data_IF_589634338575
#
_entry.id   IF_589634338575
#
_cell.length_a   1.000
_cell.length_b   1.000
_cell.length_c   1.000
_cell.angle_alpha   90.00
_cell.angle_beta   90.00
_cell.angle_gamma   90.00
#
_symmetry.space_group_name_H-M   'P 1'
#
loop_
_entity.id
_entity.type
_entity.pdbx_description
1 polymer ?
2 non-polymer ?
3 water ?
#
# COMPACT_ATOMS: atom_id res chain seq x y z
N UNK A 5 9.48 26.56 8.40
CA UNK A 5 8.57 26.23 9.52
C UNK A 5 7.16 25.98 8.96
N UNK A 6 6.86 26.60 7.80
CA UNK A 6 5.53 26.46 7.17
C UNK A 6 5.35 25.03 6.65
N UNK A 7 6.44 24.40 6.23
CA UNK A 7 6.42 23.00 5.71
C UNK A 7 5.87 22.06 6.80
N UNK A 8 6.18 22.35 8.07
CA UNK A 8 5.81 21.47 9.18
C UNK A 8 4.50 21.90 9.86
N UNK A 9 3.69 22.73 9.18
CA UNK A 9 2.43 23.35 9.72
C UNK A 9 1.39 22.36 10.26
N UNK A 10 1.24 21.12 9.74
CA UNK A 10 0.29 20.15 10.22
C UNK A 10 0.93 19.15 11.16
N UNK A 11 2.20 19.35 11.51
CA UNK A 11 2.93 18.42 12.37
C UNK A 11 3.05 18.99 13.78
N UNK A 12 3.25 18.08 14.72
CA UNK A 12 3.58 18.44 16.08
C UNK A 12 5.07 18.20 16.31
N UNK A 13 5.75 19.16 16.90
CA UNK A 13 7.16 19.01 17.22
C UNK A 13 7.29 18.25 18.53
N UNK A 14 8.07 17.16 18.50
CA UNK A 14 8.28 16.29 19.65
C UNK A 14 9.65 16.58 20.23
N UNK A 15 9.74 16.64 21.57
CA UNK A 15 11.04 16.87 22.17
C UNK A 15 11.81 15.55 22.23
N UNK A 16 13.14 15.58 21.99
CA UNK A 16 13.91 14.32 21.97
C UNK A 16 13.83 13.51 23.25
N UNK A 17 13.66 14.16 24.41
CA UNK A 17 13.55 13.43 25.68
C UNK A 17 12.35 12.49 25.71
N UNK A 18 11.40 12.67 24.80
CA UNK A 18 10.20 11.85 24.76
C UNK A 18 10.37 10.58 23.95
N UNK A 19 11.49 10.40 23.27
CA UNK A 19 11.68 9.34 22.29
C UNK A 19 12.78 8.42 22.76
N UNK A 20 12.54 7.11 22.69
CA UNK A 20 13.55 6.09 22.97
C UNK A 20 13.59 5.18 21.76
N UNK A 21 14.76 5.09 21.12
CA UNK A 21 14.96 4.16 20.02
C UNK A 21 15.45 2.83 20.58
N UNK A 22 14.86 1.74 20.11
CA UNK A 22 15.11 0.44 20.73
C UNK A 22 15.81 -0.53 19.78
N UNK A 23 15.27 -0.70 18.57
CA UNK A 23 15.88 -1.65 17.60
C UNK A 23 15.74 -1.12 16.17
N UNK A 24 16.76 -1.35 15.32
CA UNK A 24 16.75 -0.93 13.90
C UNK A 24 15.78 -1.84 13.13
N UNK A 25 14.74 -1.27 12.50
CA UNK A 25 13.74 -2.08 11.75
C UNK A 25 13.85 -1.80 10.26
N UNK A 26 14.82 -0.98 9.86
CA UNK A 26 14.97 -0.70 8.42
C UNK A 26 15.93 0.44 8.18
N UNK A 27 16.03 0.85 6.92
CA UNK A 27 16.91 1.92 6.56
C UNK A 27 16.12 3.03 5.87
N UNK A 28 16.52 4.26 6.19
CA UNK A 28 16.01 5.44 5.53
C UNK A 28 16.92 5.84 4.38
N UNK A 29 16.63 7.01 3.81
CA UNK A 29 17.43 7.56 2.69
C UNK A 29 18.82 7.94 3.19
N UNK A 30 18.88 8.56 4.37
CA UNK A 30 20.16 8.94 5.00
C UNK A 30 20.00 8.82 6.52
N UNK A 31 19.89 7.58 6.96
CA UNK A 31 19.69 7.28 8.39
C UNK A 31 19.00 5.94 8.54
N UNK A 32 18.69 5.59 9.77
CA UNK A 32 18.03 4.30 10.01
C UNK A 32 16.61 4.52 10.48
N UNK A 33 15.81 3.48 10.34
CA UNK A 33 14.47 3.44 10.90
C UNK A 33 14.50 2.52 12.11
N UNK A 34 13.87 2.95 13.20
CA UNK A 34 13.89 2.21 14.45
C UNK A 34 12.47 1.94 14.92
N UNK A 35 12.38 0.90 15.73
CA UNK A 35 11.18 0.63 16.54
C UNK A 35 11.53 1.27 17.88
N UNK A 36 10.62 2.05 18.46
CA UNK A 36 10.90 2.72 19.72
C UNK A 36 9.64 3.00 20.50
N UNK A 37 9.78 3.87 21.50
CA UNK A 37 8.68 4.24 22.37
C UNK A 37 8.59 5.75 22.47
N UNK A 38 7.36 6.26 22.56
CA UNK A 38 7.11 7.69 22.65
C UNK A 38 6.34 7.96 23.94
N UNK A 39 6.88 8.84 24.78
CA UNK A 39 6.19 9.31 25.99
C UNK A 39 5.57 10.67 25.70
N UNK A 40 4.26 10.78 25.91
CA UNK A 40 3.58 12.04 25.74
C UNK A 40 2.62 12.28 26.91
N UNK A 45 1.19 3.92 29.26
CA UNK A 45 1.47 5.35 29.22
C UNK A 45 2.27 5.73 27.97
N UNK A 46 3.34 4.96 27.74
CA UNK A 46 4.19 5.12 26.53
C UNK A 46 3.48 4.46 25.36
N UNK A 47 3.87 4.82 24.13
CA UNK A 47 3.24 4.28 22.93
C UNK A 47 4.32 3.78 21.99
N UNK A 48 4.18 2.58 21.40
CA UNK A 48 5.18 2.12 20.43
C UNK A 48 5.12 2.96 19.16
N UNK A 49 6.28 3.24 18.58
CA UNK A 49 6.37 4.07 17.39
C UNK A 49 7.44 3.53 16.46
N UNK A 50 7.35 3.93 15.20
CA UNK A 50 8.45 3.77 14.25
C UNK A 50 9.10 5.13 14.05
N UNK A 51 10.43 5.14 13.92
CA UNK A 51 11.22 6.37 13.97
C UNK A 51 12.20 6.36 12.81
N UNK A 52 12.04 7.29 11.87
CA UNK A 52 12.96 7.45 10.76
C UNK A 52 13.88 8.64 11.05
N UNK A 53 15.20 8.40 11.03
CA UNK A 53 16.16 9.44 11.37
C UNK A 53 16.86 9.98 10.13
N UNK A 54 17.30 11.23 10.23
CA UNK A 54 18.16 11.85 9.24
C UNK A 54 19.48 12.15 9.94
N UNK A 55 20.50 11.37 9.61
CA UNK A 55 21.74 11.34 10.37
C UNK A 55 22.75 12.36 9.85
N UNK A 56 23.74 12.64 10.69
CA UNK A 56 24.69 13.71 10.42
C UNK A 56 25.36 13.51 9.07
N UNK A 57 25.44 14.59 8.31
CA UNK A 57 26.05 14.58 7.00
C UNK A 57 25.06 14.63 5.86
N UNK A 58 23.77 14.71 6.17
CA UNK A 58 22.75 14.74 5.13
C UNK A 58 22.94 15.95 4.24
N UNK A 59 22.56 15.78 2.96
CA UNK A 59 22.67 16.84 1.99
C UNK A 59 21.47 17.77 2.09
N UNK A 60 21.57 18.91 1.41
CA UNK A 60 20.45 19.84 1.32
C UNK A 60 19.23 19.17 0.72
N UNK A 61 19.43 18.43 -0.36
CA UNK A 61 18.29 17.72 -1.00
C UNK A 61 17.67 16.71 -0.03
N UNK A 62 18.51 16.01 0.71
CA UNK A 62 17.97 15.05 1.66
C UNK A 62 17.15 15.74 2.74
N UNK A 63 17.61 16.89 3.23
CA UNK A 63 16.85 17.63 4.23
C UNK A 63 15.52 18.11 3.66
N UNK A 64 15.54 18.66 2.44
CA UNK A 64 14.30 19.12 1.81
C UNK A 64 13.31 17.98 1.67
N UNK A 65 13.79 16.82 1.23
CA UNK A 65 12.91 15.67 1.04
C UNK A 65 12.39 15.13 2.37
N UNK A 66 13.25 15.11 3.39
CA UNK A 66 12.89 14.57 4.69
C UNK A 66 11.81 15.43 5.36
N UNK A 67 12.03 16.74 5.42
CA UNK A 67 11.05 17.63 6.02
C UNK A 67 9.81 17.76 5.15
N UNK A 68 9.96 17.67 3.83
CA UNK A 68 8.80 17.61 2.95
C UNK A 68 7.95 16.38 3.23
N UNK A 69 8.59 15.24 3.44
CA UNK A 69 7.86 14.03 3.80
C UNK A 69 7.11 14.21 5.10
N UNK A 70 7.80 14.72 6.13
CA UNK A 70 7.14 14.98 7.41
C UNK A 70 5.96 15.90 7.22
N UNK A 71 6.12 16.95 6.41
CA UNK A 71 5.07 17.93 6.26
C UNK A 71 3.82 17.34 5.62
N UNK A 72 4.00 16.53 4.58
CA UNK A 72 2.82 15.96 3.93
C UNK A 72 2.17 14.91 4.81
N UNK A 73 2.96 14.13 5.56
CA UNK A 73 2.38 13.15 6.46
C UNK A 73 1.54 13.81 7.55
N UNK A 74 2.01 14.95 8.05
CA UNK A 74 1.19 15.71 9.00
C UNK A 74 -0.08 16.23 8.38
N UNK A 75 -0.03 16.60 7.10
CA UNK A 75 -1.21 17.08 6.40
C UNK A 75 -2.27 16.00 6.30
N UNK A 76 -1.85 14.76 6.07
CA UNK A 76 -2.81 13.69 5.86
C UNK A 76 -3.45 13.31 7.20
N UNK A 77 -4.78 13.31 7.24
CA UNK A 77 -5.52 12.90 8.44
C UNK A 77 -6.67 12.04 7.96
N UNK A 78 -6.45 10.72 7.93
CA UNK A 78 -7.44 9.82 7.39
C UNK A 78 -7.27 8.45 8.04
N UNK A 79 -8.41 7.79 8.25
CA UNK A 79 -8.47 6.47 8.88
C UNK A 79 -7.59 5.44 8.19
N UNK A 80 -7.36 5.59 6.88
CA UNK A 80 -6.62 4.59 6.12
C UNK A 80 -5.26 5.08 5.64
N UNK A 81 -4.69 6.09 6.31
CA UNK A 81 -3.35 6.59 6.01
C UNK A 81 -2.55 6.55 7.30
N UNK A 82 -1.30 6.09 7.24
CA UNK A 82 -0.46 6.00 8.43
C UNK A 82 -0.46 7.32 9.19
N UNK A 83 -0.52 7.22 10.51
CA UNK A 83 -0.59 8.41 11.36
C UNK A 83 0.81 8.88 11.75
N UNK A 84 1.08 10.15 11.51
CA UNK A 84 2.29 10.80 12.00
C UNK A 84 2.07 11.24 13.44
N UNK A 85 2.89 10.75 14.36
CA UNK A 85 2.83 11.25 15.73
C UNK A 85 3.47 12.63 15.82
N UNK A 86 4.59 12.81 15.15
CA UNK A 86 5.22 14.12 15.16
C UNK A 86 6.61 14.04 14.57
N UNK A 87 7.35 15.13 14.73
CA UNK A 87 8.63 15.30 14.07
C UNK A 87 9.60 15.92 15.07
N UNK A 88 10.87 15.55 14.95
CA UNK A 88 11.96 16.27 15.61
C UNK A 88 12.72 16.98 14.51
N UNK A 89 12.60 18.30 14.46
CA UNK A 89 13.31 19.12 13.49
C UNK A 89 14.26 20.11 14.13
N UNK A 90 14.09 20.44 15.41
CA UNK A 90 14.90 21.43 16.10
C UNK A 90 16.20 20.86 16.67
N UNK A 91 16.37 19.54 16.63
CA UNK A 91 17.53 18.90 17.21
C UNK A 91 18.02 17.84 16.23
N UNK A 92 19.26 17.41 16.43
CA UNK A 92 19.90 16.43 15.58
C UNK A 92 20.10 15.13 16.36
N UNK A 93 19.83 13.96 15.76
CA UNK A 93 19.31 13.80 14.40
C UNK A 93 17.84 14.14 14.31
N UNK A 94 17.42 14.61 13.15
CA UNK A 94 16.00 14.85 12.95
C UNK A 94 15.27 13.52 12.78
N UNK A 95 13.98 13.54 13.11
CA UNK A 95 13.21 12.30 13.16
C UNK A 95 11.79 12.50 12.67
N UNK A 96 11.26 11.49 11.96
CA UNK A 96 9.84 11.37 11.65
C UNK A 96 9.33 10.19 12.46
N UNK A 97 8.27 10.41 13.23
CA UNK A 97 7.77 9.42 14.18
C UNK A 97 6.33 9.10 13.82
N UNK A 98 6.06 7.82 13.57
CA UNK A 98 4.72 7.36 13.23
C UNK A 98 4.23 6.34 14.23
N UNK A 99 2.93 6.03 14.12
CA UNK A 99 2.36 4.92 14.86
C UNK A 99 3.02 3.61 14.44
N UNK A 100 2.85 2.59 15.27
CA UNK A 100 3.44 1.28 15.05
C UNK A 100 2.34 0.23 15.12
N UNK A 101 2.43 -0.78 14.25
CA UNK A 101 1.45 -1.86 14.18
C UNK A 101 2.15 -3.18 14.41
N UNK A 102 1.78 -3.88 15.47
CA UNK A 102 2.37 -5.19 15.75
C UNK A 102 2.12 -6.19 14.61
N UNK A 103 0.99 -6.06 13.90
CA UNK A 103 0.72 -6.97 12.79
C UNK A 103 1.61 -6.70 11.58
N UNK A 104 2.19 -5.50 11.48
CA UNK A 104 3.16 -5.19 10.44
C UNK A 104 2.55 -4.99 9.06
N UNK A 105 3.37 -5.24 8.05
CA UNK A 105 3.00 -4.99 6.66
C UNK A 105 2.06 -6.06 6.12
N UNK A 106 1.14 -5.61 5.25
CA UNK A 106 0.05 -6.46 4.78
C UNK A 106 0.54 -7.66 3.99
N UNK A 107 1.61 -7.51 3.19
CA UNK A 107 2.05 -8.62 2.35
C UNK A 107 2.49 -9.81 3.20
N UNK A 108 3.39 -9.58 4.14
CA UNK A 108 3.86 -10.63 5.04
C UNK A 108 2.73 -11.15 5.91
N UNK A 109 1.87 -10.23 6.37
CA UNK A 109 0.71 -10.58 7.20
C UNK A 109 -0.17 -11.63 6.52
N UNK A 110 -0.55 -11.37 5.27
CA UNK A 110 -1.44 -12.31 4.57
C UNK A 110 -0.76 -13.64 4.31
N UNK A 111 0.54 -13.62 3.97
CA UNK A 111 1.25 -14.87 3.67
C UNK A 111 1.37 -15.75 4.90
N UNK A 112 1.37 -15.15 6.09
CA UNK A 112 1.46 -15.86 7.35
C UNK A 112 0.10 -16.24 7.91
N UNK A 113 -0.98 -15.85 7.26
CA UNK A 113 -2.34 -16.13 7.70
C UNK A 113 -3.18 -16.65 6.54
N UNK A 114 -2.58 -17.49 5.71
CA UNK A 114 -3.22 -17.97 4.49
C UNK A 114 -4.55 -18.64 4.80
N UNK A 115 -5.62 -18.18 4.15
CA UNK A 115 -6.93 -18.78 4.30
C UNK A 115 -7.66 -18.51 5.60
N UNK A 116 -7.19 -17.56 6.40
CA UNK A 116 -7.77 -17.37 7.73
C UNK A 116 -8.90 -16.36 7.79
N UNK A 117 -9.19 -15.64 6.72
CA UNK A 117 -10.18 -14.58 6.76
C UNK A 117 -11.35 -14.88 5.84
N UNK A 118 -12.47 -14.23 6.13
CA UNK A 118 -13.63 -14.37 5.27
C UNK A 118 -13.49 -13.45 4.06
N UNK A 119 -14.28 -13.74 3.02
CA UNK A 119 -14.30 -12.88 1.86
C UNK A 119 -14.67 -11.45 2.25
N UNK A 120 -15.66 -11.30 3.14
CA UNK A 120 -16.08 -9.98 3.59
C UNK A 120 -14.95 -9.23 4.27
N UNK A 121 -14.15 -9.92 5.09
CA UNK A 121 -12.99 -9.29 5.71
C UNK A 121 -11.98 -8.84 4.68
N UNK A 122 -11.68 -9.69 3.69
CA UNK A 122 -10.71 -9.31 2.67
C UNK A 122 -11.20 -8.11 1.87
N UNK A 123 -12.47 -8.13 1.46
CA UNK A 123 -13.01 -7.01 0.69
C UNK A 123 -13.04 -5.74 1.54
N UNK A 124 -13.32 -5.88 2.84
CA UNK A 124 -13.26 -4.71 3.72
C UNK A 124 -11.88 -4.09 3.78
N UNK A 125 -10.83 -4.90 3.76
CA UNK A 125 -9.49 -4.35 3.71
C UNK A 125 -9.28 -3.56 2.44
N UNK A 126 -9.80 -4.06 1.32
CA UNK A 126 -9.65 -3.36 0.06
C UNK A 126 -10.43 -2.05 0.05
N UNK A 127 -11.63 -2.03 0.66
CA UNK A 127 -12.36 -0.77 0.74
C UNK A 127 -11.58 0.27 1.51
N UNK A 128 -10.96 -0.14 2.61
CA UNK A 128 -10.15 0.79 3.38
C UNK A 128 -8.97 1.33 2.60
N UNK A 129 -8.23 0.44 1.93
CA UNK A 129 -7.10 0.88 1.09
C UNK A 129 -7.60 1.86 0.04
N UNK A 130 -8.71 1.53 -0.60
CA UNK A 130 -9.25 2.40 -1.64
C UNK A 130 -9.67 3.75 -1.07
N UNK A 131 -10.23 3.80 0.14
CA UNK A 131 -10.60 5.06 0.75
C UNK A 131 -9.36 5.92 1.03
N UNK A 132 -8.29 5.30 1.52
CA UNK A 132 -7.06 6.05 1.72
C UNK A 132 -6.51 6.58 0.41
N UNK A 133 -6.54 5.76 -0.64
CA UNK A 133 -6.06 6.21 -1.94
C UNK A 133 -6.93 7.31 -2.53
N UNK A 134 -8.27 7.21 -2.35
CA UNK A 134 -9.11 8.29 -2.83
C UNK A 134 -8.74 9.60 -2.14
N UNK A 135 -8.47 9.55 -0.85
CA UNK A 135 -8.05 10.72 -0.11
C UNK A 135 -6.74 11.28 -0.65
N UNK A 136 -5.73 10.42 -0.85
CA UNK A 136 -4.46 10.89 -1.38
C UNK A 136 -4.64 11.53 -2.75
N UNK A 137 -5.37 10.86 -3.64
CA UNK A 137 -5.56 11.39 -4.98
C UNK A 137 -6.28 12.73 -4.93
N UNK A 138 -7.29 12.86 -4.07
CA UNK A 138 -8.01 14.12 -3.94
C UNK A 138 -7.13 15.21 -3.36
N UNK A 139 -6.19 14.85 -2.49
CA UNK A 139 -5.20 15.78 -1.96
C UNK A 139 -4.09 16.07 -2.95
N UNK A 140 -4.22 15.56 -4.17
CA UNK A 140 -3.24 15.78 -5.23
C UNK A 140 -1.88 15.14 -4.93
N UNK A 141 -1.89 13.99 -4.25
CA UNK A 141 -0.67 13.26 -3.96
C UNK A 141 -0.69 11.94 -4.73
N UNK A 142 0.30 11.75 -5.58
CA UNK A 142 0.48 10.51 -6.33
C UNK A 142 1.43 9.63 -5.54
N UNK A 143 1.01 8.41 -5.25
CA UNK A 143 1.79 7.56 -4.36
C UNK A 143 3.03 7.00 -5.05
N UNK A 144 2.85 6.40 -6.23
CA UNK A 144 3.91 5.84 -7.07
C UNK A 144 4.37 4.45 -6.68
N UNK A 145 4.14 4.02 -5.44
CA UNK A 145 4.65 2.73 -4.99
C UNK A 145 3.59 1.97 -4.19
N UNK A 146 2.36 1.96 -4.68
CA UNK A 146 1.31 1.27 -3.95
C UNK A 146 1.46 -0.23 -4.16
N UNK A 147 1.58 -0.97 -3.06
CA UNK A 147 1.79 -2.41 -3.05
C UNK A 147 1.49 -2.86 -1.63
N UNK A 148 1.16 -4.15 -1.47
CA UNK A 148 0.84 -4.64 -0.13
C UNK A 148 1.98 -4.41 0.86
N UNK A 149 3.23 -4.40 0.38
CA UNK A 149 4.38 -4.19 1.30
C UNK A 149 4.35 -2.78 1.92
N UNK A 150 3.64 -1.85 1.28
CA UNK A 150 3.56 -0.48 1.80
C UNK A 150 2.25 -0.20 2.55
N UNK A 151 1.58 -1.25 3.02
CA UNK A 151 0.33 -1.09 3.76
C UNK A 151 0.50 -1.76 5.11
N UNK A 152 0.16 -1.04 6.18
CA UNK A 152 0.20 -1.56 7.54
C UNK A 152 -1.19 -2.01 7.98
N UNK A 153 -1.24 -3.02 8.83
CA UNK A 153 -2.51 -3.59 9.31
C UNK A 153 -2.55 -3.41 10.83
N UNK A 154 -3.59 -2.73 11.32
CA UNK A 154 -3.72 -2.57 12.77
C UNK A 154 -4.49 -3.75 13.38
N UNK A 155 -4.67 -3.70 14.71
CA UNK A 155 -5.31 -4.80 15.43
C UNK A 155 -6.83 -4.84 15.23
N UNK A 156 -7.39 -3.90 14.48
CA UNK A 156 -8.77 -3.96 14.03
C UNK A 156 -8.89 -4.40 12.57
N UNK A 157 -7.80 -4.88 11.98
CA UNK A 157 -7.75 -5.23 10.55
C UNK A 157 -7.87 -4.01 9.64
N UNK A 158 -7.67 -2.81 10.16
CA UNK A 158 -7.72 -1.60 9.35
C UNK A 158 -6.39 -1.42 8.65
N UNK A 159 -6.45 -1.22 7.34
CA UNK A 159 -5.26 -1.03 6.52
C UNK A 159 -4.92 0.45 6.40
N UNK A 160 -3.63 0.74 6.56
CA UNK A 160 -3.12 2.11 6.55
C UNK A 160 -2.07 2.21 5.44
N UNK A 161 -2.38 2.99 4.41
CA UNK A 161 -1.43 3.22 3.33
C UNK A 161 -0.23 3.97 3.89
N UNK A 162 0.95 3.51 3.50
CA UNK A 162 2.22 4.07 3.95
C UNK A 162 3.15 4.11 2.76
N UNK A 163 4.37 4.61 2.95
CA UNK A 163 5.40 4.49 1.92
C UNK A 163 6.73 4.33 2.62
N UNK A 164 7.27 3.11 2.59
CA UNK A 164 8.53 2.82 3.25
C UNK A 164 9.72 3.02 2.35
N UNK A 165 9.51 3.59 1.16
CA UNK A 165 10.55 3.65 0.15
C UNK A 165 10.68 2.34 -0.61
N UNK A 166 11.51 2.37 -1.64
CA UNK A 166 11.70 1.17 -2.45
C UNK A 166 12.38 0.08 -1.62
N UNK A 167 12.02 -1.16 -1.91
CA UNK A 167 12.48 -2.30 -1.11
C UNK A 167 13.99 -2.50 -1.22
N UNK A 183 17.55 0.34 -4.52
CA UNK A 183 16.11 0.22 -4.44
C UNK A 183 15.50 -0.47 -5.64
N UNK A 184 14.68 -1.49 -5.37
CA UNK A 184 14.05 -2.35 -6.40
C UNK A 184 12.86 -1.65 -7.06
N UNK A 185 12.88 -1.54 -8.39
CA UNK A 185 11.80 -0.91 -9.15
C UNK A 185 10.62 -1.87 -9.27
N UNK A 186 9.42 -1.50 -8.81
CA UNK A 186 8.30 -2.44 -8.72
C UNK A 186 7.51 -2.56 -10.03
N UNK A 187 8.21 -3.08 -11.05
CA UNK A 187 7.64 -3.18 -12.39
C UNK A 187 6.25 -3.81 -12.35
N UNK A 188 6.09 -4.93 -11.65
CA UNK A 188 4.83 -5.67 -11.79
C UNK A 188 3.67 -5.02 -11.04
N UNK A 189 3.93 -3.94 -10.29
CA UNK A 189 2.87 -3.13 -9.71
C UNK A 189 2.58 -1.85 -10.50
N UNK A 190 3.36 -1.56 -11.53
CA UNK A 190 3.38 -0.24 -12.13
C UNK A 190 2.64 -0.22 -13.46
N UNK A 191 1.84 0.82 -13.69
CA UNK A 191 1.08 0.92 -14.92
C UNK A 191 2.02 1.10 -16.12
N UNK A 192 1.58 0.68 -17.31
CA UNK A 192 2.46 0.75 -18.49
C UNK A 192 2.97 2.16 -18.78
N UNK A 193 2.14 3.20 -18.62
CA UNK A 193 2.60 4.54 -19.00
C UNK A 193 3.62 5.07 -18.01
N UNK A 194 3.55 4.61 -16.76
CA UNK A 194 4.53 5.02 -15.77
C UNK A 194 5.88 4.36 -16.05
N UNK A 195 5.87 3.08 -16.45
CA UNK A 195 7.10 2.42 -16.84
C UNK A 195 7.66 3.02 -18.13
N UNK A 196 6.81 3.19 -19.13
CA UNK A 196 7.30 3.55 -20.46
C UNK A 196 7.83 4.97 -20.51
N UNK A 197 7.08 5.93 -19.96
CA UNK A 197 7.47 7.33 -20.11
C UNK A 197 7.37 8.14 -18.82
N UNK A 198 7.31 7.47 -17.67
CA UNK A 198 7.44 8.13 -16.37
C UNK A 198 6.22 8.95 -16.01
N UNK A 199 5.06 8.58 -16.57
CA UNK A 199 3.81 9.29 -16.26
C UNK A 199 3.15 8.63 -15.07
N UNK A 200 3.46 9.16 -13.88
CA UNK A 200 2.86 8.70 -12.63
C UNK A 200 1.74 9.65 -12.27
N UNK A 201 0.53 9.10 -12.13
CA UNK A 201 -0.64 9.88 -11.78
C UNK A 201 -1.52 9.02 -10.88
N UNK A 202 -2.62 9.58 -10.40
CA UNK A 202 -3.55 8.76 -9.63
C UNK A 202 -4.13 7.63 -10.46
N UNK A 203 -4.10 7.74 -11.79
CA UNK A 203 -4.55 6.63 -12.64
C UNK A 203 -3.52 5.51 -12.74
N UNK A 204 -2.22 5.82 -12.65
CA UNK A 204 -1.27 4.72 -12.49
C UNK A 204 -1.36 4.11 -11.10
N UNK A 205 -1.72 4.92 -10.09
CA UNK A 205 -1.98 4.34 -8.77
C UNK A 205 -3.18 3.39 -8.81
N UNK A 206 -4.18 3.66 -9.66
CA UNK A 206 -5.33 2.74 -9.80
C UNK A 206 -4.88 1.39 -10.34
N UNK A 207 -3.99 1.39 -11.34
CA UNK A 207 -3.40 0.13 -11.82
C UNK A 207 -2.78 -0.64 -10.64
N UNK A 208 -1.93 0.04 -9.87
CA UNK A 208 -1.30 -0.59 -8.71
C UNK A 208 -2.33 -1.12 -7.75
N UNK A 209 -3.42 -0.36 -7.52
CA UNK A 209 -4.46 -0.81 -6.63
C UNK A 209 -5.07 -2.13 -7.12
N UNK A 210 -5.25 -2.26 -8.44
CA UNK A 210 -5.72 -3.53 -8.96
C UNK A 210 -4.80 -4.68 -8.62
N UNK A 211 -3.48 -4.44 -8.71
CA UNK A 211 -2.52 -5.47 -8.29
C UNK A 211 -2.65 -5.76 -6.80
N UNK A 212 -2.82 -4.73 -5.97
CA UNK A 212 -3.03 -4.93 -4.54
C UNK A 212 -4.29 -5.76 -4.29
N UNK A 213 -5.36 -5.52 -5.06
CA UNK A 213 -6.56 -6.34 -4.91
C UNK A 213 -6.23 -7.80 -5.13
N UNK A 214 -5.45 -8.09 -6.17
CA UNK A 214 -5.04 -9.45 -6.45
C UNK A 214 -4.17 -10.01 -5.33
N UNK A 215 -3.22 -9.22 -4.81
CA UNK A 215 -2.42 -9.64 -3.66
C UNK A 215 -3.29 -10.02 -2.47
N UNK A 216 -4.29 -9.19 -2.15
CA UNK A 216 -5.12 -9.47 -0.99
C UNK A 216 -5.92 -10.75 -1.20
N UNK A 217 -6.57 -10.88 -2.36
CA UNK A 217 -7.45 -12.02 -2.58
C UNK A 217 -6.71 -13.34 -2.71
N UNK A 218 -5.40 -13.32 -2.99
CA UNK A 218 -4.57 -14.51 -3.06
C UNK A 218 -3.75 -14.74 -1.79
N UNK A 219 -3.95 -13.94 -0.74
CA UNK A 219 -3.15 -14.04 0.48
C UNK A 219 -1.66 -13.82 0.21
N UNK A 220 -1.36 -12.84 -0.63
CA UNK A 220 0.01 -12.42 -0.80
C UNK A 220 0.80 -13.20 -1.82
N UNK A 221 0.15 -13.75 -2.84
CA UNK A 221 0.89 -14.40 -3.90
C UNK A 221 1.68 -13.38 -4.69
N UNK A 222 2.77 -13.85 -5.28
CA UNK A 222 3.64 -12.98 -6.09
C UNK A 222 2.95 -12.70 -7.43
N UNK A 223 2.64 -11.43 -7.75
CA UNK A 223 2.01 -11.14 -9.04
C UNK A 223 2.85 -11.69 -10.18
N UNK A 224 2.20 -12.44 -11.06
CA UNK A 224 2.79 -13.04 -12.26
C UNK A 224 3.76 -14.18 -11.94
N UNK A 225 3.82 -14.61 -10.68
CA UNK A 225 4.62 -15.76 -10.25
C UNK A 225 6.07 -15.56 -10.73
N UNK A 226 6.67 -16.54 -11.38
CA UNK A 226 8.08 -16.51 -11.70
C UNK A 226 8.43 -15.74 -12.96
N UNK A 227 7.47 -15.09 -13.63
CA UNK A 227 7.79 -14.31 -14.81
C UNK A 227 8.78 -13.22 -14.44
N UNK A 228 9.76 -12.99 -15.32
CA UNK A 228 10.67 -11.89 -15.12
C UNK A 228 9.97 -10.56 -15.41
N UNK A 229 10.61 -9.46 -15.01
CA UNK A 229 10.07 -8.13 -15.29
C UNK A 229 9.82 -7.93 -16.77
N UNK A 230 10.77 -8.33 -17.62
CA UNK A 230 10.57 -8.19 -19.06
C UNK A 230 9.39 -9.03 -19.54
N UNK A 231 9.27 -10.25 -19.04
CA UNK A 231 8.16 -11.12 -19.44
C UNK A 231 6.82 -10.55 -19.00
N UNK A 232 6.77 -9.94 -17.81
CA UNK A 232 5.54 -9.29 -17.33
C UNK A 232 5.13 -8.19 -18.29
N UNK A 233 6.07 -7.30 -18.61
CA UNK A 233 5.75 -6.20 -19.51
C UNK A 233 5.31 -6.70 -20.88
N UNK A 234 5.98 -7.74 -21.40
CA UNK A 234 5.59 -8.30 -22.69
C UNK A 234 4.19 -8.90 -22.64
N UNK A 235 3.89 -9.62 -21.55
CA UNK A 235 2.56 -10.20 -21.40
C UNK A 235 1.49 -9.12 -21.36
N UNK A 236 1.74 -8.05 -20.60
CA UNK A 236 0.77 -6.96 -20.50
C UNK A 236 0.59 -6.28 -21.85
N UNK A 237 1.68 -6.04 -22.57
CA UNK A 237 1.57 -5.43 -23.89
C UNK A 237 0.83 -6.32 -24.87
N UNK A 238 0.99 -7.64 -24.74
CA UNK A 238 0.27 -8.58 -25.60
C UNK A 238 -1.20 -8.76 -25.20
N UNK A 239 -1.65 -8.15 -24.10
CA UNK A 239 -3.04 -8.19 -23.69
C UNK A 239 -3.37 -9.17 -22.58
N UNK A 240 -2.40 -9.96 -22.12
CA UNK A 240 -2.66 -10.89 -21.03
C UNK A 240 -2.82 -10.12 -19.72
N UNK A 241 -3.60 -10.70 -18.81
CA UNK A 241 -3.81 -10.13 -17.49
C UNK A 241 -3.81 -11.25 -16.47
N UNK A 242 -3.55 -10.90 -15.21
CA UNK A 242 -3.56 -11.90 -14.16
C UNK A 242 -4.90 -12.64 -14.14
N UNK A 243 -4.91 -13.95 -13.93
CA UNK A 243 -6.17 -14.70 -13.87
C UNK A 243 -6.82 -14.52 -12.51
N UNK A 244 -8.03 -15.00 -12.40
CA UNK A 244 -8.73 -14.80 -11.15
C UNK A 244 -8.08 -15.58 -10.01
N UNK A 245 -8.00 -15.00 -8.82
CA UNK A 245 -7.64 -15.76 -7.63
C UNK A 245 -8.68 -16.85 -7.39
N UNK A 246 -8.28 -17.86 -6.62
CA UNK A 246 -9.21 -18.88 -6.16
C UNK A 246 -10.25 -18.25 -5.25
N UNK A 247 -11.48 -18.76 -5.34
CA UNK A 247 -12.56 -18.39 -4.43
C UNK A 247 -12.89 -16.89 -4.46
N UNK A 248 -12.68 -16.23 -5.62
CA UNK A 248 -12.78 -14.78 -5.66
C UNK A 248 -14.15 -14.35 -6.16
N UNK A 249 -14.83 -13.43 -5.49
CA UNK A 249 -16.10 -12.92 -6.01
C UNK A 249 -15.95 -12.36 -7.42
N UNK A 250 -16.93 -12.69 -8.26
CA UNK A 250 -16.96 -12.20 -9.64
C UNK A 250 -16.82 -10.68 -9.69
N UNK A 251 -17.55 -9.95 -8.82
CA UNK A 251 -17.50 -8.50 -8.88
C UNK A 251 -16.12 -7.97 -8.56
N UNK A 252 -15.38 -8.64 -7.68
CA UNK A 252 -14.04 -8.20 -7.30
C UNK A 252 -13.06 -8.41 -8.45
N UNK A 253 -13.14 -9.56 -9.14
CA UNK A 253 -12.27 -9.76 -10.29
C UNK A 253 -12.61 -8.79 -11.42
N UNK A 254 -13.91 -8.55 -11.66
CA UNK A 254 -14.28 -7.58 -12.67
C UNK A 254 -13.67 -6.22 -12.36
N UNK A 255 -13.70 -5.81 -11.09
CA UNK A 255 -13.17 -4.51 -10.71
C UNK A 255 -11.65 -4.44 -10.91
N UNK A 256 -10.92 -5.45 -10.45
CA UNK A 256 -9.47 -5.39 -10.64
C UNK A 256 -9.10 -5.39 -12.12
N UNK A 257 -9.85 -6.14 -12.94
CA UNK A 257 -9.58 -6.15 -14.38
C UNK A 257 -9.75 -4.77 -14.99
N UNK A 258 -10.72 -3.98 -14.52
CA UNK A 258 -10.90 -2.64 -15.06
C UNK A 258 -9.82 -1.66 -14.60
N UNK A 259 -9.16 -1.94 -13.48
CA UNK A 259 -7.99 -1.16 -13.08
C UNK A 259 -6.81 -1.38 -14.02
N UNK A 260 -6.80 -2.48 -14.77
CA UNK A 260 -5.69 -2.83 -15.65
C UNK A 260 -5.96 -2.51 -17.11
N UNK A 261 -6.81 -1.53 -17.38
CA UNK A 261 -7.00 -1.14 -18.78
C UNK A 261 -5.78 -0.39 -19.28
N UNK A 262 -5.32 -0.77 -20.47
CA UNK A 262 -4.15 -0.12 -21.06
C UNK A 262 -4.36 1.39 -21.17
N UNK A 263 -5.55 1.80 -21.61
CA UNK A 263 -5.84 3.21 -21.81
C UNK A 263 -6.15 3.83 -20.45
N UNK A 264 -5.23 4.70 -20.00
CA UNK A 264 -5.31 5.32 -18.68
C UNK A 264 -6.69 5.92 -18.42
N UNK A 265 -7.25 6.62 -19.41
CA UNK A 265 -8.50 7.34 -19.19
C UNK A 265 -9.68 6.42 -18.97
N UNK A 266 -9.56 5.14 -19.32
CA UNK A 266 -10.67 4.21 -19.17
C UNK A 266 -10.75 3.58 -17.79
N UNK A 267 -9.68 3.70 -16.99
CA UNK A 267 -9.68 3.10 -15.67
C UNK A 267 -10.66 3.84 -14.75
N UNK A 268 -11.25 3.14 -13.78
CA UNK A 268 -12.06 3.82 -12.77
C UNK A 268 -11.20 4.80 -12.00
N UNK A 269 -11.84 5.86 -11.51
CA UNK A 269 -11.19 6.73 -10.52
C UNK A 269 -11.34 6.10 -9.14
N UNK A 270 -10.53 6.56 -8.19
CA UNK A 270 -10.67 5.99 -6.85
C UNK A 270 -12.06 6.20 -6.27
N UNK A 271 -12.73 7.31 -6.61
CA UNK A 271 -14.09 7.50 -6.12
C UNK A 271 -15.02 6.38 -6.61
N UNK A 272 -14.83 5.92 -7.86
CA UNK A 272 -15.64 4.82 -8.38
C UNK A 272 -15.34 3.53 -7.64
N UNK A 273 -14.06 3.28 -7.38
CA UNK A 273 -13.64 2.07 -6.69
C UNK A 273 -14.23 2.02 -5.28
N UNK A 274 -14.09 3.12 -4.54
CA UNK A 274 -14.63 3.18 -3.18
C UNK A 274 -16.13 2.93 -3.19
N UNK A 275 -16.85 3.58 -4.11
CA UNK A 275 -18.29 3.44 -4.17
C UNK A 275 -18.70 2.00 -4.44
N UNK A 276 -18.02 1.33 -5.38
CA UNK A 276 -18.36 -0.05 -5.72
C UNK A 276 -18.08 -0.98 -4.54
N UNK A 277 -16.91 -0.84 -3.93
CA UNK A 277 -16.57 -1.72 -2.82
C UNK A 277 -17.52 -1.52 -1.65
N UNK A 278 -17.89 -0.27 -1.37
CA UNK A 278 -18.83 0.00 -0.30
C UNK A 278 -20.19 -0.64 -0.58
N UNK A 279 -20.66 -0.53 -1.81
CA UNK A 279 -21.96 -1.11 -2.16
C UNK A 279 -21.93 -2.62 -2.10
N UNK A 280 -20.83 -3.25 -2.53
CA UNK A 280 -20.74 -4.69 -2.45
C UNK A 280 -20.75 -5.16 -1.00
N UNK A 281 -20.02 -4.47 -0.13
CA UNK A 281 -20.00 -4.83 1.28
C UNK A 281 -21.38 -4.64 1.92
N UNK A 282 -22.08 -3.57 1.55
CA UNK A 282 -23.36 -3.29 2.19
C UNK A 282 -24.48 -4.18 1.68
N UNK A 283 -24.30 -4.81 0.51
CA UNK A 283 -25.21 -5.82 -0.01
C UNK A 283 -24.40 -7.10 -0.18
N UNK A 284 -24.04 -7.76 0.93
CA UNK A 284 -23.00 -8.80 0.88
C UNK A 284 -23.36 -10.04 0.08
N UNK A 285 -24.64 -10.29 -0.22
CA UNK A 285 -24.96 -11.38 -1.13
C UNK A 285 -24.32 -11.18 -2.49
N UNK A 286 -24.01 -9.93 -2.85
CA UNK A 286 -23.36 -9.65 -4.12
C UNK A 286 -22.00 -10.33 -4.24
N UNK A 287 -21.37 -10.67 -3.12
CA UNK A 287 -20.04 -11.26 -3.14
C UNK A 287 -20.07 -12.78 -3.18
N UNK A 288 -21.27 -13.38 -3.16
CA UNK A 288 -21.40 -14.82 -3.16
C UNK A 288 -21.19 -15.44 -4.52
N UNK A 289 -21.40 -14.66 -5.60
CA UNK A 289 -21.19 -15.15 -6.95
C UNK A 289 -19.69 -15.13 -7.23
N UNK A 290 -19.11 -16.29 -7.52
CA UNK A 290 -17.66 -16.42 -7.64
C UNK A 290 -17.26 -16.53 -9.11
N UNK A 291 -16.13 -15.92 -9.44
CA UNK A 291 -15.57 -16.11 -10.76
C UNK A 291 -14.99 -17.50 -10.91
N UNK A 292 -15.13 -18.08 -12.10
CA UNK A 292 -14.55 -19.39 -12.40
C UNK A 292 -13.04 -19.32 -12.26
N UNK A 293 -12.46 -20.30 -11.61
CA UNK A 293 -11.02 -20.40 -11.45
C UNK A 293 -10.48 -21.39 -12.48
N UNK A 294 -9.41 -21.00 -13.18
CA UNK A 294 -8.81 -21.86 -14.19
C UNK A 294 -7.79 -22.76 -13.51
N UNK A 295 -8.05 -24.07 -13.39
CA UNK A 295 -7.11 -24.94 -12.71
C UNK A 295 -5.88 -25.20 -13.56
N UNK A 296 -4.71 -25.18 -12.92
CA UNK A 296 -3.46 -25.46 -13.66
C UNK A 296 -3.23 -26.97 -13.73
N UNK A 297 -3.78 -27.69 -12.77
CA UNK A 297 -3.51 -29.11 -12.61
C UNK A 297 -4.85 -29.85 -12.55
N UNK A 298 -4.93 -30.96 -13.27
CA UNK A 298 -6.13 -31.78 -13.32
C UNK A 298 -5.88 -33.03 -12.48
N UNK A 299 -6.79 -33.30 -11.57
CA UNK A 299 -6.76 -34.53 -10.78
C UNK A 299 -8.02 -35.31 -11.12
N UNK A 300 -7.85 -36.52 -11.66
CA UNK A 300 -9.00 -37.39 -12.03
C UNK A 300 -9.20 -38.48 -10.97
N UNK A 301 -10.40 -38.59 -10.37
CA UNK A 301 -10.77 -39.58 -9.38
C UNK A 301 -12.19 -40.02 -9.69
N UNK A 302 -12.57 -41.25 -9.29
CA UNK A 302 -13.93 -41.75 -9.52
C UNK A 302 -14.96 -41.01 -8.69
X LIG B 1 8.43 7.33 8.29
X LIG B 1 8.15 6.25 9.13
X LIG B 1 7.14 5.35 8.74
X LIG B 1 6.42 5.57 7.57
X LIG B 1 6.69 6.63 6.72
X LIG B 1 7.70 7.53 7.10
X LIG B 1 5.87 6.79 5.58
X LIG B 1 5.21 8.27 3.78
X LIG B 1 3.83 7.97 3.68
X LIG B 1 3.03 8.42 2.62
X LIG B 1 3.61 9.22 1.63
X LIG B 1 4.95 9.57 1.75
X LIG B 1 5.73 9.10 2.79
X LIG B 1 8.87 6.06 10.33
X LIG B 1 7.18 3.07 9.50
X LIG B 1 6.79 0.88 10.22
X LIG B 1 8.49 1.33 8.73
X LIG B 1 5.01 0.39 11.70
X LIG B 1 5.32 -1.73 11.96
X LIG B 1 6.26 -1.27 11.13
X LIG B 1 10.35 1.70 7.11
X LIG B 1 11.56 0.80 6.94
X LIG B 1 10.92 -0.58 6.87
X LIG B 1 9.94 -0.52 8.00
X LIG B 1 1.66 8.05 2.50
X LIG B 1 1.55 6.79 2.09
X LIG B 1 1.06 8.15 3.66
X LIG B 1 1.03 8.79 1.63
X LIG B 1 6.02 7.91 4.82
X LIG B 1 6.82 4.35 9.58
X LIG B 1 6.48 2.18 10.23
X LIG B 1 7.79 0.45 9.46
X LIG B 1 8.20 2.63 8.74
X LIG B 1 6.07 0.04 10.96
X LIG B 1 9.48 0.89 7.98
X LIG B 1 4.55 -0.70 12.31
X LIG B 1 4.94 6.00 5.40
X LIG B 1 10.22 -0.71 5.63
#
# INVERSE_FOLDING_TARGET
>A
GDPNQAVLKFTTEIHPSCVTRQKVIGAGEFGEVYKGMLKTSSGKKEVPVAIKTLKAGYTEKQRVDFLGEAGIMGQFSHHNIIRLEGVISKYKPMMIITEYMENGALDKFLREKDGEFSVLQLVGMLRGIAAGMKYLANMNYVHRDLAARNILVNSNLVCKVSDFGLSRVLEDDPEATYTTSGGKIPIRWTAPEAISYRKFTSASDVWSFGIVMWEVMTYGERPYWELSNHEVMKAINDGFRLPTPMDCPSAIYQLMMQCWQQERARRPKFADIVSILDKLIRAPDSLKTLADFDPRVSIRLPSTSG
>B hetero
1 HO5 CAA CAB CAC CAD CAE CAF CAG CAJ CAK CAL CAM CAN CAO CAP CAR CAT CAV CAZ CBB CBC CBD CBE CBF CBG CBI FBJ FBK FBL NAH NAQ NAS NAU NAW NAX NAY NBA OAI OBH
#
